data_IF_658550656446
#
_entry.id   IF_658550656446
#
_cell.length_a   1.000
_cell.length_b   1.000
_cell.length_c   1.000
_cell.angle_alpha   90.00
_cell.angle_beta   90.00
_cell.angle_gamma   90.00
#
_symmetry.space_group_name_H-M   'P 1'
#
loop_
_entity.id
_entity.type
_entity.pdbx_description
1 polymer ?
#
# COMPACT_ATOMS: atom_id res chain seq x y z
N UNK A 1 11.37 14.64 6.32
CA UNK A 1 12.24 14.17 5.86
C UNK A 1 11.53 14.53 4.22
N UNK A 2 12.58 14.63 3.29
CA UNK A 2 12.03 14.29 1.80
C UNK A 2 12.61 13.24 1.14
N UNK A 3 12.02 12.43 0.51
CA UNK A 3 12.37 11.27 -0.21
C UNK A 3 11.67 10.67 -1.38
N UNK A 4 12.05 10.17 -2.03
CA UNK A 4 11.70 10.38 -3.87
C UNK A 4 10.84 8.93 -3.69
N UNK A 5 11.04 8.02 -3.05
CA UNK A 5 10.73 6.42 -3.46
C UNK A 5 11.14 5.88 -1.89
N UNK A 6 10.89 4.57 -2.10
CA UNK A 6 10.73 3.51 -0.90
C UNK A 6 12.17 2.98 -0.40
N UNK A 7 13.00 3.35 -1.68
CA UNK A 7 14.50 2.86 -1.04
C UNK A 7 15.14 4.03 -0.54
N UNK A 8 14.65 5.24 -0.84
CA UNK A 8 15.46 6.68 -0.26
C UNK A 8 15.23 6.43 0.80
N UNK A 9 13.64 6.16 1.20
CA UNK A 9 13.50 6.25 2.81
C UNK A 9 14.33 5.13 3.50
N UNK A 10 14.40 3.73 3.00
CA UNK A 10 15.16 2.52 3.66
C UNK A 10 16.35 3.30 4.29
N UNK A 11 17.39 3.94 2.68
CA UNK A 11 18.66 3.96 3.00
C UNK A 11 18.58 5.26 4.39
N UNK A 12 17.25 6.22 4.60
CA UNK A 12 17.61 7.14 5.25
C UNK A 12 17.13 6.78 7.00
N UNK A 13 16.26 5.84 6.95
CA UNK A 13 16.40 5.49 8.06
C UNK A 13 17.70 4.35 8.76
N UNK A 14 18.30 4.25 7.75
CA UNK A 14 18.85 3.25 8.01
C UNK A 14 20.61 4.32 8.68
N UNK A 15 20.84 5.83 8.10
CA UNK A 15 21.45 6.52 8.34
C UNK A 15 21.32 7.38 9.71
N UNK A 16 20.15 7.15 10.05
CA UNK A 16 19.26 7.68 11.41
C UNK A 16 19.41 6.84 12.57
N UNK A 17 19.51 5.28 12.36
CA UNK A 17 19.66 4.23 13.11
C UNK A 17 18.16 3.12 13.32
N UNK A 18 17.49 4.33 12.50
CA UNK A 18 15.91 3.79 12.49
C UNK A 18 15.31 2.79 11.67
N UNK A 19 16.91 1.81 11.06
CA UNK A 19 16.67 0.83 10.01
C UNK A 19 17.69 -0.35 10.29
N UNK A 20 17.17 -1.51 10.90
CA UNK A 20 18.68 -2.93 10.89
C UNK A 20 17.84 -3.41 10.04
N UNK A 21 19.52 -3.78 9.43
CA UNK A 21 19.55 -5.20 8.86
C UNK A 21 19.80 -6.36 9.32
N UNK A 22 18.92 -7.60 8.97
CA UNK A 22 19.23 -8.65 9.40
C UNK A 22 19.71 -9.62 7.77
N UNK A 23 21.07 -9.90 8.35
CA UNK A 23 21.73 -10.85 7.53
C UNK A 23 21.71 -12.01 7.58
N UNK A 24 21.00 -12.66 9.04
CA UNK A 24 21.16 -14.06 8.97
C UNK A 24 19.72 -14.73 8.65
N UNK A 25 19.92 -15.60 8.11
CA UNK A 25 18.50 -16.18 7.41
C UNK A 25 17.47 -16.67 8.43
N UNK A 26 16.27 -15.88 8.22
CA UNK A 26 14.58 -15.99 8.70
C UNK A 26 13.63 -15.97 8.44
N UNK A 27 13.04 -17.17 8.33
CA UNK A 27 11.90 -17.73 7.70
C UNK A 27 11.07 -16.92 7.50
N UNK A 28 10.20 -16.64 6.53
CA UNK A 28 9.07 -16.12 6.42
C UNK A 28 7.35 -16.39 7.21
N UNK A 29 7.67 -17.90 7.77
CA UNK A 29 6.80 -18.49 8.26
C UNK A 29 7.03 -17.91 9.36
N UNK A 30 6.23 -17.39 10.19
CA UNK A 30 6.14 -17.52 11.70
C UNK A 30 7.47 -16.44 12.40
N UNK A 31 8.62 -16.68 11.91
CA UNK A 31 9.84 -15.91 12.33
C UNK A 31 10.11 -14.68 12.02
N UNK A 32 9.74 -14.05 10.89
CA UNK A 32 9.98 -12.70 10.63
C UNK A 32 8.93 -11.70 11.44
N UNK A 33 7.50 -12.76 11.79
CA UNK A 33 6.69 -11.88 12.60
C UNK A 33 7.14 -12.01 13.87
N UNK A 34 7.55 -13.05 14.64
CA UNK A 34 7.91 -12.89 16.31
C UNK A 34 9.21 -11.89 16.24
N UNK A 35 9.79 -12.20 15.38
CA UNK A 35 11.40 -10.79 15.49
C UNK A 35 10.26 -9.44 15.53
N UNK A 36 9.58 -9.32 14.74
CA UNK A 36 8.65 -7.84 14.07
C UNK A 36 8.09 -7.40 15.77
N UNK A 37 7.53 -8.29 15.76
CA UNK A 37 6.70 -8.40 17.69
C UNK A 37 7.16 -7.86 18.69
N UNK A 38 8.62 -8.47 18.92
CA UNK A 38 9.77 -7.85 20.15
C UNK A 38 10.06 -7.04 19.50
N UNK A 39 10.49 -6.14 18.79
CA UNK A 39 11.09 -5.39 18.33
C UNK A 39 10.14 -4.25 18.00
N UNK A 40 8.74 -4.28 17.69
CA UNK A 40 7.84 -3.33 17.80
C UNK A 40 7.56 -2.81 19.27
N UNK A 41 7.15 -4.10 20.31
CA UNK A 41 7.23 -3.66 21.63
C UNK A 41 8.30 -3.12 21.97
N UNK A 42 9.82 -3.08 21.62
CA UNK A 42 10.41 -2.62 22.53
C UNK A 42 10.69 -0.93 21.68
N UNK A 43 9.84 -0.89 20.76
CA UNK A 43 9.98 0.69 20.30
C UNK A 43 11.21 0.68 19.31
N UNK A 44 11.50 -0.66 18.62
CA UNK A 44 12.58 -0.59 17.91
C UNK A 44 12.79 0.13 16.25
N UNK A 45 13.99 -0.33 15.70
CA UNK A 45 13.96 0.04 14.63
C UNK A 45 12.62 -0.70 13.42
N UNK A 46 12.71 -0.26 12.03
CA UNK A 46 12.18 -1.04 10.70
C UNK A 46 13.27 -2.06 10.54
N UNK A 47 12.85 -2.97 10.02
CA UNK A 47 13.50 -4.31 10.15
C UNK A 47 13.58 -4.85 8.54
N UNK A 48 14.77 -4.83 8.13
CA UNK A 48 15.18 -5.02 6.08
C UNK A 48 15.77 -6.75 6.70
N UNK A 49 15.36 -7.71 6.48
CA UNK A 49 15.68 -8.66 6.41
C UNK A 49 16.29 -9.35 4.79
N UNK A 50 17.28 -9.73 4.86
CA UNK A 50 18.00 -10.09 3.87
C UNK A 50 17.88 -11.09 3.23
N UNK A 51 18.17 -12.26 3.98
CA UNK A 51 17.84 -13.41 4.00
C UNK A 51 16.93 -14.04 4.13
N UNK A 52 15.39 -14.34 3.82
CA UNK A 52 14.19 -15.05 3.76
C UNK A 52 14.56 -16.34 3.32
N UNK A 53 14.26 -17.26 4.33
CA UNK A 53 14.38 -18.58 4.24
C UNK A 53 13.91 -19.05 2.80
N UNK A 54 14.24 -19.78 1.76
CA UNK A 54 13.61 -19.90 0.48
C UNK A 54 13.32 -19.12 -0.33
N UNK A 55 13.72 -17.49 -0.35
CA UNK A 55 13.50 -16.95 -1.09
C UNK A 55 15.04 -15.87 -1.42
N UNK A 56 14.95 -15.25 -2.41
CA UNK A 56 16.21 -14.23 -2.57
C UNK A 56 15.62 -12.80 -2.55
N UNK A 57 14.51 -12.69 -2.75
CA UNK A 57 14.23 -11.29 -2.29
C UNK A 57 13.88 -11.04 -0.85
N UNK A 58 14.62 -9.74 -0.35
CA UNK A 58 14.47 -9.41 1.08
C UNK A 58 12.83 -8.79 0.99
N UNK A 59 12.76 -9.31 2.70
CA UNK A 59 11.54 -8.66 3.32
C UNK A 59 11.65 -7.28 4.31
N UNK A 60 10.91 -6.13 3.58
CA UNK A 60 11.01 -4.66 4.60
C UNK A 60 9.73 -5.14 6.05
N UNK A 61 10.07 -5.14 6.80
CA UNK A 61 9.19 -5.03 8.19
C UNK A 61 9.19 -3.92 9.25
N UNK A 62 8.38 -3.68 9.73
CA UNK A 62 8.01 -3.12 10.88
C UNK A 62 8.24 -1.77 10.43
N UNK A 63 7.79 -0.90 9.15
CA UNK A 63 8.17 0.04 9.03
C UNK A 63 7.96 1.20 9.45
N UNK A 64 6.44 1.17 9.43
CA UNK A 64 5.77 1.81 10.69
C UNK A 64 5.70 1.55 12.08
N UNK A 65 6.49 1.10 12.62
CA UNK A 65 6.42 0.47 14.09
C UNK A 65 6.77 1.46 14.77
N UNK A 66 6.95 3.03 14.78
CA UNK A 66 7.15 3.74 15.70
C UNK A 66 6.17 5.11 15.09
N UNK A 67 5.44 5.99 16.02
CA UNK A 67 4.67 7.45 15.55
C UNK A 67 6.11 8.11 14.76
N UNK A 68 7.60 8.38 15.58
CA UNK A 68 8.16 8.76 14.52
C UNK A 68 8.86 8.45 13.23
N UNK A 69 8.39 6.93 12.86
CA UNK A 69 8.71 6.76 11.57
C UNK A 69 7.81 6.63 10.89
N UNK A 70 6.05 7.12 11.40
CA UNK A 70 5.43 7.32 10.71
C UNK A 70 5.07 8.93 10.07
N UNK A 71 5.60 9.96 10.94
CA UNK A 71 5.62 11.32 10.80
C UNK A 71 6.80 11.46 9.85
N UNK A 72 7.61 10.82 9.89
CA UNK A 72 9.09 10.78 8.60
C UNK A 72 8.40 10.31 7.17
N UNK A 73 7.57 9.44 7.62
CA UNK A 73 6.68 9.26 6.13
C UNK A 73 5.90 9.82 5.51
N UNK A 74 5.59 10.82 6.60
CA UNK A 74 4.22 11.85 6.11
C UNK A 74 5.26 12.83 6.08
N UNK A 75 6.03 12.91 5.33
CA UNK A 75 7.42 14.12 5.20
C UNK A 75 7.32 15.22 6.19
N UNK A 76 7.26 14.66 7.57
CA UNK A 76 7.29 15.38 8.63
C UNK A 76 8.32 15.22 9.53
N UNK A 77 8.95 16.17 10.39
CA UNK A 77 10.43 15.55 11.45
C UNK A 77 9.48 15.04 12.56
N UNK A 78 8.04 15.06 13.33
CA UNK A 78 7.77 14.57 14.41
C UNK A 78 5.93 14.93 14.08
N UNK A 79 5.12 13.98 15.11
CA UNK A 79 3.98 14.06 15.05
C UNK A 79 3.08 14.76 15.47
N UNK A 80 3.31 15.88 16.30
CA UNK A 80 3.19 17.52 16.17
C UNK A 80 2.87 17.82 14.86
N UNK A 81 3.99 18.10 14.13
CA UNK A 81 3.52 18.38 12.68
C UNK A 81 2.25 17.54 11.63
N UNK A 82 1.93 16.27 12.10
CA UNK A 82 0.51 16.19 11.80
C UNK A 82 -1.01 16.85 11.91
N UNK A 83 -0.40 17.49 13.29
CA UNK A 83 -1.85 18.40 13.95
C UNK A 83 -2.05 19.20 12.24
N UNK A 84 -0.59 19.86 11.63
CA UNK A 84 -0.64 21.21 10.13
C UNK A 84 -1.39 20.44 9.34
N UNK A 85 -0.93 18.84 8.81
CA UNK A 85 -1.89 17.82 7.79
C UNK A 85 -3.29 17.84 8.10
N UNK A 86 -3.52 18.08 9.47
CA UNK A 86 -5.12 17.72 9.57
C UNK A 86 -5.69 19.17 9.40
N UNK A 87 -5.18 20.36 9.78
CA UNK A 87 -5.54 21.43 9.31
C UNK A 87 -5.46 22.02 7.88
N UNK A 88 -4.54 21.01 7.13
CA UNK A 88 -4.56 21.47 5.38
C UNK A 88 -6.04 20.56 5.59
N UNK A 89 -6.22 19.53 5.84
CA UNK A 89 -7.16 18.40 5.31
C UNK A 89 -8.77 19.28 5.84
N UNK A 90 -8.37 19.69 6.82
CA UNK A 90 -9.90 20.48 7.02
C UNK A 90 -10.32 21.98 6.24
N UNK A 91 -8.97 22.47 5.56
CA UNK A 91 -9.23 23.97 5.09
C UNK A 91 -9.77 23.01 3.37
N UNK A 92 -8.71 22.18 2.77
CA UNK A 92 -9.33 21.46 1.63
C UNK A 92 -10.50 21.14 1.11
N UNK A 93 -11.01 20.70 2.42
CA UNK A 93 -12.32 20.12 2.43
C UNK A 93 -13.87 21.21 1.57
N UNK A 94 -13.29 22.65 3.02
CA UNK A 94 -14.20 23.25 2.89
C UNK A 94 -13.43 25.01 2.49
N UNK A 95 -12.82 25.10 1.19
CA UNK A 95 -12.11 26.16 0.84
C UNK A 95 -13.02 27.84 0.71
N UNK A 96 -12.71 29.05 1.91
CA UNK A 96 -12.80 29.78 2.04
C UNK A 96 -11.95 31.09 1.26
N UNK A 97 -12.88 31.36 0.23
CA UNK A 97 -12.16 32.74 -0.69
C UNK A 97 -11.73 33.60 0.00
N UNK A 98 -10.42 34.08 -0.83
CA UNK A 98 -9.57 35.30 0.05
C UNK A 98 -9.85 36.50 0.04
N UNK A 99 -9.91 37.07 1.09
CA UNK A 99 -10.95 38.42 1.80
C UNK A 99 -10.54 39.22 1.31
N UNK A 100 -9.31 39.31 0.81
CA UNK A 100 -8.43 40.61 0.30
C UNK A 100 -6.33 40.19 0.04
N UNK A 101 -6.13 41.20 -0.32
CA UNK A 101 -4.69 40.80 -1.06
C UNK A 101 -3.81 40.28 0.08
N UNK A 102 -4.42 40.87 1.15
CA UNK A 102 -3.31 40.08 2.28
C UNK A 102 -3.40 39.17 2.71
N UNK A 103 -4.43 38.30 2.41
CA UNK A 103 -5.06 37.03 2.97
C UNK A 103 -5.02 36.16 1.59
N UNK A 104 -4.41 36.81 0.11
CA UNK A 104 -4.17 36.26 -0.95
C UNK A 104 -2.54 35.66 -0.44
N UNK A 105 -1.86 36.54 -0.09
CA UNK A 105 -0.56 36.54 0.11
C UNK A 105 -0.15 35.53 1.46
N UNK A 106 -0.75 35.18 2.60
CA UNK A 106 -1.03 34.46 3.37
C UNK A 106 -1.33 33.01 3.12
N UNK A 107 -2.17 32.54 2.04
CA UNK A 107 -2.38 31.77 1.15
C UNK A 107 -1.98 31.16 0.60
N UNK A 108 -0.67 32.10 -0.22
CA UNK A 108 0.31 31.44 -1.56
C UNK A 108 0.76 30.03 -1.08
N UNK A 109 1.55 29.87 0.19
CA UNK A 109 1.80 28.71 0.10
C UNK A 109 1.51 27.71 0.63
N UNK A 110 0.05 27.99 0.61
CA UNK A 110 -1.04 26.88 0.28
C UNK A 110 -1.30 26.20 -0.67
N UNK A 111 -2.07 27.40 -1.65
CA UNK A 111 -1.64 27.58 -2.97
C UNK A 111 -0.53 26.70 -3.53
N UNK A 112 0.59 26.68 -3.54
CA UNK A 112 2.05 26.20 -4.24
C UNK A 112 1.68 24.66 -3.62
N UNK A 113 1.19 24.25 -2.26
CA UNK A 113 0.82 23.04 -2.04
C UNK A 113 0.15 21.98 -3.26
N UNK A 114 -1.03 22.70 -3.27
CA UNK A 114 -1.99 22.63 -4.34
C UNK A 114 -1.45 22.03 -5.73
N UNK A 115 -0.13 22.62 -6.13
CA UNK A 115 0.63 22.63 -7.29
C UNK A 115 1.15 21.02 -7.15
N UNK A 116 1.51 20.23 -6.24
CA UNK A 116 2.27 19.13 -5.40
C UNK A 116 0.87 17.52 -5.71
N UNK A 117 -0.43 18.68 -5.84
CA UNK A 117 -1.52 17.30 -5.75
C UNK A 117 -1.61 16.52 -7.11
N UNK A 118 -1.67 16.80 -8.22
CA UNK A 118 -1.84 16.70 -9.39
C UNK A 118 -0.99 15.08 -9.87
N UNK A 119 -0.93 13.66 -9.55
CA UNK A 119 0.35 12.94 -9.90
C UNK A 119 0.79 13.39 -11.39
N UNK A 120 2.13 12.77 -11.26
CA UNK A 120 2.72 13.13 -12.79
C UNK A 120 2.63 11.66 -13.60
N UNK A 121 2.10 11.07 -14.54
CA UNK A 121 1.75 10.32 -15.42
C UNK A 121 3.49 10.00 -15.96
N UNK A 122 4.11 9.11 -16.02
CA UNK A 122 5.33 8.62 -16.60
C UNK A 122 5.33 7.46 -17.46
N UNK A 123 6.11 7.78 -18.94
CA UNK A 123 5.69 6.93 -19.94
C UNK A 123 6.33 5.47 -19.50
N UNK A 124 8.05 5.50 -18.58
CA UNK A 124 8.22 4.28 -18.25
C UNK A 124 7.93 4.21 -16.29
N UNK A 125 8.42 3.22 -15.84
CA UNK A 125 8.64 2.98 -14.17
C UNK A 125 9.98 2.15 -14.08
N UNK A 126 9.99 1.91 -13.59
CA UNK A 126 11.36 1.11 -12.36
C UNK A 126 10.20 -0.10 -12.12
N UNK A 127 8.61 0.24 -11.46
CA UNK A 127 8.08 -1.65 -11.21
C UNK A 127 7.87 -1.64 -12.49
N UNK A 128 8.19 -1.92 -13.50
CA UNK A 128 7.92 -2.85 -14.72
C UNK A 128 9.09 -3.42 -15.46
N UNK A 129 10.20 -2.95 -14.58
CA UNK A 129 11.39 -3.83 -15.01
C UNK A 129 11.56 -5.29 -15.40
N UNK A 130 11.01 -5.96 -14.83
CA UNK A 130 10.35 -7.44 -14.97
C UNK A 130 9.30 -7.93 -14.90
N UNK A 131 8.74 -8.52 -16.06
CA UNK A 131 7.38 -8.85 -15.92
C UNK A 131 7.07 -10.23 -16.02
N UNK A 132 6.40 -10.89 -15.53
CA UNK A 132 5.46 -12.19 -15.33
C UNK A 132 4.36 -11.89 -16.38
N UNK A 133 4.01 -12.79 -17.26
CA UNK A 133 1.96 -12.78 -17.31
C UNK A 133 1.70 -13.84 -17.84
N UNK A 134 0.43 -14.30 -17.71
CA UNK A 134 -0.12 -15.12 -18.13
C UNK A 134 0.13 -16.58 -17.22
N UNK A 135 0.74 -18.03 -18.00
CA UNK A 135 1.16 -19.28 -16.90
C UNK A 135 2.83 -19.03 -16.17
N UNK A 136 3.28 -17.79 -16.42
CA UNK A 136 4.48 -17.61 -15.77
C UNK A 136 4.47 -16.61 -14.62
N UNK A 137 3.38 -16.16 -14.11
CA UNK A 137 3.15 -16.20 -13.23
C UNK A 137 3.15 -17.02 -12.13
N UNK A 138 3.93 -16.43 -10.77
CA UNK A 138 3.72 -17.50 -9.69
C UNK A 138 4.48 -16.41 -8.52
N UNK A 139 3.10 -16.11 -7.68
CA UNK A 139 3.04 -15.76 -6.21
C UNK A 139 4.36 -16.39 -5.31
N UNK A 140 4.44 -17.58 -5.73
CA UNK A 140 5.06 -18.23 -4.77
C UNK A 140 6.84 -17.57 -4.82
N UNK A 141 7.51 -17.33 -5.66
CA UNK A 141 8.41 -16.60 -5.32
C UNK A 141 8.35 -15.49 -4.72
N UNK A 142 7.41 -14.92 -3.90
CA UNK A 142 7.62 -13.70 -2.95
C UNK A 142 7.48 -14.50 -2.11
N UNK A 143 8.27 -13.44 -0.84
CA UNK A 143 8.20 -14.23 0.99
C UNK A 143 7.17 -13.87 1.52
N UNK A 144 5.90 -14.30 1.44
CA UNK A 144 4.53 -13.91 1.69
C UNK A 144 4.66 -14.18 3.02
N UNK A 145 4.66 -13.56 4.20
CA UNK A 145 4.64 -13.93 5.45
C UNK A 145 2.92 -14.72 5.99
N UNK A 146 3.51 -15.87 6.56
CA UNK A 146 2.59 -16.83 7.02
C UNK A 146 3.07 -16.22 8.81
N UNK A 147 1.76 -15.59 8.97
CA UNK A 147 2.03 -14.71 10.85
C UNK A 147 2.02 -15.32 12.09
N UNK A 148 0.74 -16.15 11.92
CA UNK A 148 0.83 -16.74 13.00
C UNK A 148 0.37 -18.14 12.97
N UNK A 149 0.58 -19.64 13.92
CA UNK A 149 0.21 -20.63 13.90
C UNK A 149 -1.18 -20.79 13.30
N UNK A 150 -2.13 -20.45 13.61
CA UNK A 150 -3.60 -20.58 13.40
C UNK A 150 -4.42 -20.19 12.23
N UNK A 151 -3.29 -19.12 11.06
CA UNK A 151 -3.56 -18.67 10.14
C UNK A 151 -3.69 -20.19 8.97
N UNK A 152 -4.42 -19.58 8.23
CA UNK A 152 -4.61 -21.08 7.17
C UNK A 152 -3.84 -20.58 6.18
N UNK A 153 -3.38 -19.66 5.43
CA UNK A 153 -2.20 -19.80 4.72
C UNK A 153 -1.02 -18.35 4.71
N UNK A 154 -0.12 -18.52 3.86
CA UNK A 154 0.19 -16.99 3.31
C UNK A 154 -0.66 -15.86 3.27
N UNK A 155 -0.16 -14.58 3.55
CA UNK A 155 -1.16 -13.26 3.63
C UNK A 155 -0.25 -12.29 3.03
N UNK A 156 -1.08 -11.51 2.46
CA UNK A 156 -0.22 -9.86 1.95
C UNK A 156 -1.12 -9.14 2.19
N UNK A 157 -0.31 -8.44 2.97
CA UNK A 157 -0.62 -7.20 4.16
C UNK A 157 -0.51 -5.63 4.05
N UNK A 158 0.57 -5.37 3.22
CA UNK A 158 1.18 -4.29 2.37
C UNK A 158 0.46 -3.96 0.80
N UNK A 159 -0.34 -4.28 0.22
CA UNK A 159 -0.62 -4.25 -0.64
C UNK A 159 -1.57 -3.15 -1.32
N UNK A 160 -1.07 -1.93 -1.85
CA UNK A 160 -2.18 -1.24 -2.22
C UNK A 160 -3.29 -1.07 -3.28
N UNK A 161 -4.06 -1.80 -3.24
CA UNK A 161 -5.33 -2.29 -4.09
C UNK A 161 -5.60 -0.88 -4.38
N UNK A 162 -5.80 -1.02 -6.14
CA UNK A 162 -6.04 -0.06 -6.92
C UNK A 162 -7.24 -0.41 -8.03
N UNK A 163 -8.06 0.37 -7.65
CA UNK A 163 -9.75 0.34 -8.37
C UNK A 163 -9.68 1.42 -8.81
N UNK A 164 -11.21 1.04 -10.09
CA UNK A 164 -11.90 2.43 -10.45
C UNK A 164 -13.62 2.12 -10.54
N UNK A 165 -14.50 2.97 -9.73
CA UNK A 165 -15.38 2.73 -10.30
C UNK A 165 -15.67 3.07 -11.37
N UNK A 166 -16.97 2.33 -12.47
CA UNK A 166 -17.26 2.59 -13.77
C UNK A 166 -17.68 4.05 -14.28
N UNK A 167 -18.29 4.60 -12.94
CA UNK A 167 -18.94 5.93 -13.07
C UNK A 167 -17.60 7.22 -12.87
N UNK A 168 -16.14 6.73 -12.43
CA UNK A 168 -15.29 7.89 -11.96
C UNK A 168 -14.40 8.08 -12.61
N UNK A 169 -14.07 9.26 -12.68
CA UNK A 169 -12.63 9.55 -13.27
C UNK A 169 -11.35 9.40 -12.54
N UNK A 170 -11.52 8.98 -10.96
CA UNK A 170 -11.09 9.29 -10.38
C UNK A 170 -10.61 7.80 -9.81
N UNK A 171 -9.47 7.03 -9.24
CA UNK A 171 -9.21 5.79 -8.49
C UNK A 171 -9.02 5.82 -7.05
N UNK A 172 -9.68 4.75 -6.77
CA UNK A 172 -9.37 4.40 -4.95
C UNK A 172 -7.87 3.61 -4.98
N UNK A 173 -7.52 4.02 -3.75
CA UNK A 173 -6.46 3.29 -3.33
C UNK A 173 -6.96 2.54 -1.79
N UNK A 174 -6.64 1.12 -1.22
CA UNK A 174 -6.99 1.08 -0.39
C UNK A 174 -6.25 -0.06 0.32
N UNK A 175 -6.78 -1.00 1.35
CA UNK A 175 -5.15 -1.86 1.84
C UNK A 175 -6.29 -3.02 2.56
N UNK A 176 -5.97 -3.65 1.39
CA UNK A 176 -6.84 -5.39 2.06
C UNK A 176 -6.27 -6.26 2.02
N UNK A 177 -6.40 -7.03 2.97
CA UNK A 177 -5.49 -8.41 3.23
C UNK A 177 -6.04 -9.36 2.29
N UNK A 178 -4.35 -10.04 1.60
CA UNK A 178 -4.79 -11.09 0.42
C UNK A 178 -4.48 -12.44 0.83
N UNK A 179 -5.35 -13.30 1.24
CA UNK A 179 -4.91 -14.41 1.26
C UNK A 179 -4.52 -15.92 0.43
N UNK A 180 -3.71 -16.01 -0.21
CA UNK A 180 -3.13 -16.54 -0.85
C UNK A 180 -3.46 -18.12 -1.45
N UNK A 181 -4.33 -18.30 -2.64
CA UNK A 181 -5.10 -19.93 -2.81
C UNK A 181 -3.88 -20.60 -3.58
N UNK A 182 -2.94 -20.00 -4.19
CA UNK A 182 -2.09 -20.65 -5.41
C UNK A 182 -1.25 -19.67 -6.07
N UNK A 183 -0.65 -20.50 -7.13
CA UNK A 183 0.38 -19.47 -7.84
C UNK A 183 -0.07 -17.76 -8.53
N UNK A 184 -1.09 -17.96 -8.88
CA UNK A 184 -1.83 -16.78 -8.82
C UNK A 184 -2.92 -16.53 -8.88
N UNK A 185 -3.97 -16.79 -7.16
CA UNK A 185 -5.26 -16.62 -6.81
C UNK A 185 -4.93 -16.14 -5.83
N UNK A 186 -5.86 -15.08 -5.34
CA UNK A 186 -5.27 -13.66 -3.81
C UNK A 186 -7.22 -13.94 -3.38
N UNK A 187 -7.40 -14.42 -2.47
CA UNK A 187 -8.78 -13.59 -1.89
C UNK A 187 -8.55 -12.20 -1.82
N UNK A 188 -9.71 -10.86 -2.05
CA UNK A 188 -9.69 -10.06 -1.88
C UNK A 188 -10.63 -9.49 -0.54
N UNK A 189 -9.79 -9.34 0.64
CA UNK A 189 -10.89 -9.13 1.40
C UNK A 189 -10.96 -7.51 2.40
N UNK A 190 -11.88 -7.02 1.56
CA UNK A 190 -12.67 -6.29 1.68
C UNK A 190 -14.06 -5.75 2.31
N UNK A 191 -13.99 -4.95 3.14
CA UNK A 191 -15.17 -4.87 4.13
C UNK A 191 -16.66 -4.15 2.79
N UNK A 192 -17.35 -4.29 2.64
CA UNK A 192 -18.71 -3.70 2.08
C UNK A 192 -18.69 -2.50 1.64
N UNK A 193 -18.42 -1.66 2.67
CA UNK A 193 -18.43 -0.18 2.62
C UNK A 193 -16.69 0.51 2.28
N UNK A 194 -16.07 -0.30 2.22
CA UNK A 194 -14.37 0.11 1.35
C UNK A 194 -14.92 0.65 0.19
N UNK A 195 -13.83 1.70 -0.53
CA UNK A 195 -13.98 2.01 -1.64
C UNK A 195 -13.93 1.42 -2.97
N UNK A 196 -12.69 0.01 -2.65
CA UNK A 196 -12.73 -1.47 -3.70
C UNK A 196 -13.83 -2.05 -4.41
N UNK A 197 -14.63 -2.26 -2.67
CA UNK A 197 -16.10 -2.95 -3.02
C UNK A 197 -17.13 -2.16 -3.47
N UNK A 198 -17.26 -1.13 -2.97
CA UNK A 198 -18.34 0.05 -3.65
C UNK A 198 -17.76 -0.15 -4.87
N UNK A 199 -16.94 0.23 -5.41
CA UNK A 199 -16.17 0.11 -7.15
C UNK A 199 -16.58 -1.36 -8.14
N UNK A 200 -16.07 -2.64 -7.09
CA UNK A 200 -16.42 -3.45 -8.07
C UNK A 200 -18.30 -3.87 -7.88
N UNK A 201 -18.84 -3.45 -6.56
CA UNK A 201 -20.02 -3.51 -6.67
C UNK A 201 -20.79 -2.59 -7.77
N UNK A 202 -20.53 -1.47 -7.54
CA UNK A 202 -20.75 -0.51 -9.21
C UNK A 202 -20.38 -1.23 -10.16
N UNK A 203 -19.41 -1.78 -10.63
CA UNK A 203 -19.12 -2.01 -11.61
C UNK A 203 -20.15 -3.62 -12.41
N UNK A 204 -20.21 -4.29 -10.95
CA UNK A 204 -21.00 -5.52 -11.17
C UNK A 204 -22.67 -5.28 -11.60
N UNK A 205 -23.46 -3.81 -11.37
CA UNK A 205 -24.87 -3.52 -11.72
C UNK A 205 -24.16 -2.72 -13.15
N UNK A 206 -22.98 -1.79 -13.43
CA UNK A 206 -22.93 -1.56 -14.83
C UNK A 206 -22.90 -2.44 -15.80
N UNK A 207 -21.91 -3.56 -15.60
CA UNK A 207 -21.37 -4.63 -16.59
C UNK A 207 -21.12 -6.26 -15.50
N UNK A 208 -22.93 -6.70 -15.98
CA UNK A 208 -23.24 -7.60 -15.38
C UNK A 208 -22.34 -9.60 -16.24
N UNK A 209 -21.26 -9.72 -15.51
CA UNK A 209 -20.48 -10.96 -15.67
C UNK A 209 -19.08 -10.40 -16.45
N UNK A 210 -18.83 -9.11 -16.32
CA UNK A 210 -17.37 -8.96 -16.67
C UNK A 210 -16.78 -8.84 -15.61
N UNK A 211 -15.43 -9.29 -16.23
CA UNK A 211 -14.40 -9.13 -15.29
C UNK A 211 -14.25 -8.11 -14.75
N UNK A 212 -13.62 -7.63 -13.23
CA UNK A 212 -13.68 -5.98 -12.62
C UNK A 212 -12.09 -5.64 -12.29
N UNK A 213 -11.68 -4.82 -13.45
CA UNK A 213 -9.97 -4.89 -13.09
C UNK A 213 -9.44 -4.49 -12.27
N UNK A 214 -8.60 -4.99 -11.33
CA UNK A 214 -7.86 -4.37 -10.21
C UNK A 214 -5.81 -4.42 -10.59
N UNK A 215 -5.24 -3.12 -9.75
CA UNK A 215 -3.91 -3.54 -9.68
C UNK A 215 -3.24 -3.45 -7.78
N UNK A 216 -2.48 -4.30 -7.91
CA UNK A 216 -2.16 -4.49 -6.21
C UNK A 216 -0.67 -4.15 -6.69
N UNK A 217 -0.28 -2.48 -5.89
CA UNK A 217 1.31 -2.24 -5.70
C UNK A 217 1.49 -2.44 -4.32
N UNK A 218 3.06 -2.92 -4.18
CA UNK A 218 3.53 -3.58 -2.92
C UNK A 218 5.06 -2.27 -3.12
N UNK A 219 5.11 -1.96 -1.79
CA UNK A 219 6.02 -1.41 -1.53
C UNK A 219 6.61 -0.08 -2.42
N UNK A 220 5.31 0.13 -2.51
CA UNK A 220 5.17 2.30 -3.00
C UNK A 220 5.73 2.77 -1.63
N UNK A 221 6.21 4.27 -2.32
CA UNK A 221 6.56 5.33 -1.29
C UNK A 221 5.63 5.45 -0.52
N UNK A 222 6.75 5.72 1.32
CA UNK A 222 5.72 6.00 2.55
C UNK A 222 4.78 6.91 2.06
N UNK A 223 4.24 7.74 1.01
CA UNK A 223 3.33 8.98 1.41
C UNK A 223 2.34 8.63 0.89
N UNK A 224 2.68 7.63 -0.29
CA UNK A 224 1.56 7.07 -1.03
C UNK A 224 0.53 5.54 -0.16
N UNK A 225 1.76 4.76 0.90
CA UNK A 225 1.29 4.14 1.55
C UNK A 225 0.22 4.65 2.69
N UNK A 226 0.71 6.10 3.21
CA UNK A 226 0.17 6.45 4.28
C UNK A 226 -0.80 7.39 4.08
N UNK A 227 -1.15 7.83 2.78
CA UNK A 227 -2.37 8.29 2.26
C UNK A 227 -3.11 6.99 1.83
N UNK A 228 -3.20 5.95 1.87
CA UNK A 228 -4.42 4.92 1.59
C UNK A 228 -4.53 4.27 2.64
N UNK A 229 -4.37 4.75 4.03
CA UNK A 229 -4.83 4.59 5.08
C UNK A 229 -5.32 5.58 5.86
N UNK A 230 -4.95 6.94 5.47
CA UNK A 230 -5.84 8.16 6.55
C UNK A 230 -6.92 8.47 5.23
N UNK A 231 -8.11 8.68 6.07
CA UNK A 231 -9.53 8.91 5.67
C UNK A 231 -9.43 10.69 5.26
N UNK A 232 -9.03 10.36 3.86
CA UNK A 232 -9.76 11.50 3.01
C UNK A 232 -10.80 11.77 2.43
N UNK A 233 -10.83 13.34 2.12
CA UNK A 233 -12.40 13.29 1.42
C UNK A 233 -12.74 12.62 0.36
N UNK A 234 -13.82 12.66 -0.22
CA UNK A 234 -13.68 11.86 -1.90
C UNK A 234 -13.75 13.08 -2.87
N UNK A 235 -13.62 14.41 -2.53
CA UNK A 235 -12.92 15.33 -3.52
C UNK A 235 -11.86 15.14 -3.95
N UNK A 236 -10.34 14.59 -3.03
CA UNK A 236 -9.52 14.30 -3.51
C UNK A 236 -9.32 12.47 -3.49
N UNK A 237 -8.13 12.38 -4.37
CA UNK A 237 -7.93 10.83 -4.41
C UNK A 237 -6.71 10.53 -3.49
N UNK A 238 -6.37 9.79 -3.43
CA UNK A 238 -5.10 8.87 -2.47
C UNK A 238 -4.03 9.29 -2.97
N UNK A 239 -3.45 9.66 -4.21
CA UNK A 239 -2.47 9.79 -5.31
C UNK A 239 -2.15 11.44 -4.55
N UNK A 240 -3.28 12.11 -4.75
CA UNK A 240 -3.36 13.56 -4.45
C UNK A 240 -2.56 14.50 -3.00
N UNK A 241 -3.43 13.11 -2.36
CA UNK A 241 -3.57 13.26 -0.16
C UNK A 241 -1.59 13.23 -0.59
N UNK A 242 -1.10 12.27 -1.13
CA UNK A 242 0.44 11.88 -1.12
C UNK A 242 1.41 12.58 -1.73
N UNK A 243 0.78 13.10 -2.81
CA UNK A 243 1.74 14.29 -3.31
C UNK A 243 1.64 15.67 -1.84
N UNK A 244 0.63 15.90 -1.06
CA UNK A 244 0.60 17.16 -0.09
C UNK A 244 1.65 16.33 1.20
N UNK A 245 1.47 15.37 1.05
CA UNK A 245 2.18 15.01 2.77
C UNK A 245 4.00 14.54 2.13
N UNK A 246 4.06 14.59 0.72
CA UNK A 246 5.98 14.25 0.09
C UNK A 246 6.29 15.49 0.22
N UNK A 247 5.17 16.56 -0.35
CA UNK A 247 5.67 17.70 -0.49
C UNK A 247 6.54 17.86 -2.46
N UNK A 248 6.41 17.07 -2.97
CA UNK A 248 5.90 16.99 -4.77
C UNK A 248 5.01 15.67 -5.01
N UNK A 249 4.78 15.95 -6.35
CA UNK A 249 4.03 15.21 -7.13
C UNK A 249 3.56 13.75 -6.75
N UNK A 250 3.09 12.71 -6.73
CA UNK A 250 3.03 11.71 -6.77
C UNK A 250 3.18 11.00 -8.20
N UNK A 251 4.12 10.04 -8.51
CA UNK A 251 4.83 9.55 -9.92
C UNK A 251 4.11 8.35 -9.87
N UNK A 252 3.34 8.58 -11.43
CA UNK A 252 2.23 7.27 -11.29
C UNK A 252 2.31 6.71 -12.66
N UNK A 253 2.58 5.52 -12.96
CA UNK A 253 2.61 4.35 -14.25
C UNK A 253 1.00 3.57 -14.79
N UNK A 254 1.00 3.97 -16.14
CA UNK A 254 -0.60 3.15 -16.46
C UNK A 254 0.01 1.91 -16.15
N UNK A 255 -0.68 0.61 -15.49
CA UNK A 255 -0.45 -0.73 -15.50
C UNK A 255 -0.44 -1.57 -17.26
N UNK A 256 0.34 -2.35 -17.13
CA UNK A 256 0.42 -3.14 -18.57
C UNK A 256 -1.04 -3.50 -19.39
N UNK A 257 -1.39 -4.28 -18.24
CA UNK A 257 -2.97 -4.77 -18.49
C UNK A 257 -4.31 -4.22 -18.70
N UNK A 258 -4.10 -2.81 -18.06
CA UNK A 258 -5.13 -2.03 -17.62
C UNK A 258 -5.45 -0.35 -17.72
N UNK A 259 -6.02 0.33 -17.82
CA UNK A 259 -6.14 1.60 -17.55
C UNK A 259 -5.96 2.35 -16.39
N UNK A 260 -5.57 1.42 -15.99
CA UNK A 260 -5.45 1.65 -14.34
C UNK A 260 -3.77 2.41 -13.73
N UNK A 261 -3.55 3.00 -13.01
CA UNK A 261 -2.23 3.80 -12.32
C UNK A 261 -1.55 3.38 -11.12
N UNK A 262 -0.67 3.09 -11.38
CA UNK A 262 0.06 2.66 -10.29
C UNK A 262 1.32 3.68 -9.48
N UNK A 263 1.81 3.26 -8.43
CA UNK A 263 2.86 4.04 -8.33
C UNK A 263 4.27 3.67 -9.13
N UNK A 264 4.62 4.88 -9.54
CA UNK A 264 5.87 4.01 -10.95
C UNK A 264 7.16 3.43 -10.12
N UNK A 265 7.35 3.82 -8.62
CA UNK A 265 8.22 3.75 -8.31
C UNK A 265 8.16 2.09 -7.31
N UNK A 266 6.81 1.53 -7.41
CA UNK A 266 6.47 0.59 -6.61
C UNK A 266 7.61 -0.55 -6.52
N UNK A 267 7.92 -1.65 -5.70
CA UNK A 267 8.90 -2.43 -5.63
C UNK A 267 8.20 -3.23 -6.54
N UNK A 268 6.92 -3.64 -6.35
CA UNK A 268 6.09 -4.93 -7.14
C UNK A 268 4.73 -4.35 -7.25
N UNK A 269 4.18 -5.26 -8.54
CA UNK A 269 2.87 -4.75 -9.00
C UNK A 269 2.25 -5.77 -9.17
N UNK A 270 1.03 -6.36 -8.50
CA UNK A 270 0.42 -7.51 -9.19
C UNK A 270 -0.87 -6.73 -10.17
N UNK A 271 -1.29 -7.43 -11.24
CA UNK A 271 -2.25 -6.89 -12.21
C UNK A 271 -3.10 -8.22 -12.44
N UNK A 272 -4.81 -7.76 -12.82
CA UNK A 272 -5.13 -8.63 -13.53
C UNK A 272 -7.30 -8.63 -13.05
N UNK A 273 -7.84 -9.57 -12.50
CA UNK A 273 -8.98 -8.62 -12.44
C UNK A 273 -9.92 -10.21 -11.17
N UNK A 274 -11.09 -9.76 -11.13
CA UNK A 274 -11.92 -9.96 -10.42
C UNK A 274 -13.35 -10.74 -10.88
N UNK A 275 -13.18 -11.98 -10.90
CA UNK A 275 -14.44 -12.60 -11.62
C UNK A 275 -15.87 -12.67 -10.88
N UNK A 276 -17.03 -11.80 -10.82
CA UNK A 276 -17.91 -11.63 -10.18
C UNK A 276 -18.92 -12.87 -9.74
N UNK A 277 -18.74 -13.82 -10.00
CA UNK A 277 -19.13 -15.33 -9.61
C UNK A 277 -18.08 -16.01 -9.05
N UNK A 278 -16.69 -15.39 -8.67
CA UNK A 278 -15.77 -16.27 -8.37
C UNK A 278 -15.31 -15.61 -6.61
N UNK A 279 -15.86 -16.67 -5.72
CA UNK A 279 -15.35 -16.49 -4.37
C UNK A 279 -14.43 -17.83 -3.85
N UNK A 280 -14.04 -17.33 -2.58
CA UNK A 280 -13.41 -18.16 -1.97
C UNK A 280 -13.73 -18.11 -0.58
N UNK A 281 -13.41 -19.47 0.67
CA UNK A 281 -13.54 -18.65 2.13
C UNK A 281 -12.29 -17.95 2.67
N UNK A 282 -12.22 -17.34 3.28
CA UNK A 282 -10.89 -16.66 3.76
C UNK A 282 -10.90 -16.76 5.04
N UNK A 283 -9.71 -17.34 6.21
CA UNK A 283 -9.68 -17.49 6.92
C UNK A 283 -9.58 -18.94 7.61
N UNK A 284 -9.30 -19.01 9.16
CA UNK A 284 -9.22 -18.18 9.81
C UNK A 284 -7.77 -17.02 10.13
N UNK A 285 -7.55 -16.09 10.47
CA UNK A 285 -6.73 -15.36 10.58
C UNK A 285 -6.57 -14.33 11.95
N UNK A 286 -5.08 -14.45 12.74
CA UNK A 286 -5.21 -13.60 13.41
C UNK A 286 -5.15 -11.75 12.95
N UNK A 287 -6.06 -11.21 14.01
CA UNK A 287 -6.28 -10.25 13.66
C UNK A 287 -5.77 -8.81 14.43
N UNK A 288 -6.33 -7.54 14.72
CA UNK A 288 -5.95 -6.54 15.46
C UNK A 288 -6.57 -6.68 16.72
N UNK A 289 -8.00 -7.68 16.88
CA UNK A 289 -7.86 -7.73 18.56
C UNK A 289 -7.35 -8.74 19.29
N UNK A 290 -6.59 -9.49 18.62
CA UNK A 290 -5.58 -10.53 19.48
C UNK A 290 -6.42 -12.01 19.14
N UNK A 291 -7.29 -12.31 18.43
CA UNK A 291 -8.09 -13.44 18.26
C UNK A 291 -8.35 -13.83 16.55
N UNK A 292 -8.63 -14.87 16.39
CA UNK A 292 -8.86 -15.35 15.14
C UNK A 292 -10.28 -14.88 14.83
N UNK A 293 -10.26 -14.38 13.54
CA UNK A 293 -11.24 -13.96 12.54
C UNK A 293 -12.41 -15.27 12.46
N UNK A 294 -13.62 -15.23 12.49
CA UNK A 294 -14.68 -16.06 11.41
C UNK A 294 -14.19 -16.00 10.11
N UNK A 295 -14.01 -17.45 9.48
CA UNK A 295 -14.15 -17.55 8.39
C UNK A 295 -15.15 -17.18 7.60
N UNK A 296 -15.07 -16.45 6.31
CA UNK A 296 -16.13 -15.84 5.95
C UNK A 296 -15.74 -15.92 3.90
N UNK A 297 -16.62 -15.60 2.89
CA UNK A 297 -16.28 -15.61 1.51
C UNK A 297 -16.48 -14.76 1.23
N UNK A 298 -15.35 -14.31 0.44
CA UNK A 298 -14.41 -13.32 -0.51
C UNK A 298 -14.41 -12.97 -1.66
N UNK A 299 -14.60 -11.77 -2.97
CA UNK A 299 -14.16 -12.51 -4.45
C UNK A 299 -12.39 -12.34 -4.13
N UNK A 300 -12.45 -13.44 -5.44
CA UNK A 300 -11.16 -14.20 -5.77
C UNK A 300 -10.50 -13.00 -6.74
N UNK A 301 -9.05 -12.37 -6.22
CA UNK A 301 -8.41 -11.86 -7.57
C UNK A 301 -7.83 -12.78 -8.22
N UNK A 302 -7.61 -12.63 -9.42
CA UNK A 302 -6.42 -13.67 -10.58
C UNK A 302 -5.91 -12.72 -10.54
N UNK A 303 -4.14 -12.77 -10.86
CA UNK A 303 -3.25 -12.12 -10.91
C UNK A 303 -3.00 -12.76 -12.37
N UNK A 304 -2.97 -12.02 -13.28
CA UNK A 304 -2.43 -12.38 -15.29
C UNK A 304 -0.95 -11.81 -14.99
N UNK A 305 -0.86 -11.04 -14.36
CA UNK A 305 0.92 -10.19 -14.55
C UNK A 305 1.42 -9.63 -13.07
N UNK A 306 2.72 -10.28 -12.91
CA UNK A 306 3.55 -9.66 -11.86
C UNK A 306 4.67 -9.05 -12.35
N UNK A 307 4.81 -7.55 -12.28
CA UNK A 307 6.28 -6.74 -12.70
C UNK A 307 6.39 -6.44 -11.53
N UNK A 308 7.85 -5.91 -11.72
CA UNK A 308 8.86 -5.79 -10.60
C UNK A 308 9.77 -5.07 -10.72
N UNK A 309 10.30 -3.98 -10.04
CA UNK A 309 11.72 -3.65 -10.05
C UNK A 309 13.20 -4.88 -10.30
N UNK A 310 13.94 -4.46 -10.49
CA UNK A 310 15.08 -5.65 -10.24
C UNK A 310 15.90 -5.50 -8.84
N UNK A 311 15.96 -6.07 -8.62
CA UNK A 311 16.10 -6.52 -6.88
C UNK A 311 15.24 -6.08 -6.00
N UNK A 312 14.02 -6.45 -6.00
CA UNK A 312 12.77 -5.90 -5.59
C UNK A 312 12.68 -6.49 -4.13
N UNK A 313 11.95 -5.22 -3.33
CA UNK A 313 12.00 -5.56 -1.92
C UNK A 313 10.96 -5.61 -1.76
N UNK A 314 10.66 -7.20 -0.53
CA UNK A 314 8.90 -7.48 -0.51
C UNK A 314 8.50 -6.75 0.90
N UNK A 315 7.72 -5.24 0.69
CA UNK A 315 7.04 -4.95 1.80
C UNK A 315 6.38 -5.38 2.75
N UNK A 316 6.21 -5.94 3.66
CA UNK A 316 5.19 -6.85 4.28
C UNK A 316 4.96 -6.30 5.86
N UNK A 317 3.93 -7.00 6.88
CA UNK A 317 3.89 -6.81 8.20
C UNK A 317 2.90 -8.03 8.81
N UNK A 318 2.57 -7.55 9.96
CA UNK A 318 1.40 -8.95 10.48
C UNK A 318 0.50 -7.86 11.11
N UNK A 319 -0.71 -8.74 11.46
CA UNK A 319 -1.69 -7.75 12.64
C UNK A 319 -1.56 -9.22 13.79
N UNK A 320 -1.71 -8.58 15.20
CA UNK A 320 -1.90 -9.66 16.53
C UNK A 320 -2.54 -8.87 17.34
N UNK A 321 -2.17 -9.00 18.42
CA UNK A 321 -2.78 -8.79 19.85
C UNK A 321 -1.85 -7.16 19.99
N UNK A 322 -2.30 -6.14 19.51
CA UNK A 322 -1.60 -4.80 19.80
C UNK A 322 -0.46 -5.22 20.86
N UNK A 323 0.79 -4.16 20.56
CA UNK A 323 0.43 -2.59 19.94
C UNK A 323 0.45 -2.77 18.62
#
# INVERSE_FOLDING_TARGET
MKYHDLRDFIAQLEKMGELRRIAVPVDPRLEITEVCDRVLRAGGPALLFEQPTGHHMPVLANLFGTPRRVALGMGQESVLALREVGKLLAYLKEPEPPRGLRDAWDKLPVLRQVLNMAPRLRSSAPCQEIVSEGGDVDLGCLPIQWCWPGDVAPLITWGLTVTRGPHKARQNLGIYRQQVLGPNKLIMRWLAHRGGALDFREHCLQHPGQPFPLAVALGADPATILAAVTPVPDSLSEYQFAGLLRGSKTEVVKCLGSDLQVPASAEIVLEGFIDPQETALEGPYGDHTGYYNEQARFPVFTVERLSMRQQPIYHSTYTGKPP
#
